data_IF_258279582365
#
_entry.id   IF_258279582365
#
_cell.length_a   1.000
_cell.length_b   1.000
_cell.length_c   1.000
_cell.angle_alpha   90.00
_cell.angle_beta   90.00
_cell.angle_gamma   90.00
#
_symmetry.space_group_name_H-M   'P 1'
#
loop_
_entity.id
_entity.type
_entity.pdbx_description
1 polymer ?
#
# COMPACT_ATOMS: atom_id res chain seq x y z
N UNK A 1 -7.54 0.72 24.05
CA UNK A 1 -6.48 1.12 23.44
C UNK A 1 -5.29 1.94 24.64
N UNK A 2 -4.43 1.86 24.94
CA UNK A 2 -3.26 2.40 25.96
C UNK A 2 -3.26 3.78 25.73
N UNK A 3 -3.00 4.43 27.02
CA UNK A 3 -2.88 5.90 26.91
C UNK A 3 -1.25 5.96 27.38
N UNK A 4 -0.73 7.04 25.96
CA UNK A 4 0.80 6.85 25.97
C UNK A 4 1.15 8.52 26.42
N UNK A 5 2.03 8.68 26.99
CA UNK A 5 2.24 10.30 27.35
C UNK A 5 3.79 10.32 26.18
N UNK A 6 3.88 11.35 25.52
CA UNK A 6 5.01 11.53 24.60
C UNK A 6 5.16 13.26 24.57
N UNK A 7 6.22 13.61 24.19
CA UNK A 7 6.84 14.47 24.09
C UNK A 7 6.31 14.88 22.03
N UNK A 8 5.55 15.88 21.65
CA UNK A 8 5.72 16.13 20.20
C UNK A 8 5.82 17.25 19.54
N UNK A 9 6.74 17.88 18.85
CA UNK A 9 6.70 18.91 18.46
C UNK A 9 5.04 19.48 17.91
N UNK A 10 5.18 21.23 18.65
CA UNK A 10 3.80 21.77 18.29
C UNK A 10 3.65 21.67 17.06
N UNK A 11 4.43 22.25 16.15
CA UNK A 11 4.15 22.84 15.15
C UNK A 11 4.09 21.51 13.56
N UNK A 12 4.88 20.78 14.31
CA UNK A 12 4.88 19.25 13.21
C UNK A 12 2.98 19.04 13.71
N UNK A 13 2.25 18.67 14.77
CA UNK A 13 1.42 18.30 15.27
C UNK A 13 0.21 19.17 14.38
N UNK A 14 0.79 20.36 14.76
CA UNK A 14 -0.49 21.00 13.93
C UNK A 14 -0.85 21.61 12.31
N UNK A 15 0.76 21.56 11.87
CA UNK A 15 0.55 20.73 10.65
C UNK A 15 0.05 19.33 9.95
N UNK A 16 0.27 18.14 10.66
CA UNK A 16 -0.33 17.00 10.33
C UNK A 16 -1.89 17.10 10.38
N UNK A 17 -2.66 18.05 11.49
CA UNK A 17 -3.98 18.55 11.94
C UNK A 17 -4.39 18.87 10.79
N UNK A 18 -4.08 19.76 9.58
CA UNK A 18 -4.10 20.31 8.58
C UNK A 18 -4.14 19.60 7.56
N UNK A 19 -2.97 18.95 7.11
CA UNK A 19 -2.94 17.43 6.31
C UNK A 19 -3.85 17.04 6.50
N UNK A 20 -4.77 16.59 7.67
CA UNK A 20 -5.51 15.17 7.71
C UNK A 20 -7.19 15.81 7.91
N UNK A 21 -6.92 17.59 8.00
CA UNK A 21 -8.56 17.89 8.37
C UNK A 21 -9.23 17.66 9.17
N UNK A 22 -8.07 17.07 10.46
CA UNK A 22 -8.61 17.34 12.20
C UNK A 22 -8.63 18.01 12.71
N UNK A 23 -9.54 18.22 13.96
CA UNK A 23 -9.75 19.56 14.95
C UNK A 23 -9.07 18.90 16.30
N UNK A 24 -8.25 17.76 15.80
CA UNK A 24 -7.90 17.01 17.66
C UNK A 24 -6.39 16.63 17.78
N UNK A 25 -5.38 17.17 18.48
CA UNK A 25 -4.08 16.65 18.25
C UNK A 25 -3.99 14.86 18.17
N UNK A 26 -4.97 14.24 19.01
CA UNK A 26 -4.79 13.29 19.16
C UNK A 26 -5.06 12.39 17.92
N UNK A 27 -6.42 13.01 17.23
CA UNK A 27 -6.61 12.23 15.59
C UNK A 27 -5.46 12.34 14.88
N UNK A 28 -5.32 13.78 14.47
CA UNK A 28 -4.23 13.41 13.82
C UNK A 28 -2.68 12.64 13.69
N UNK A 29 -2.14 12.36 15.46
CA UNK A 29 -1.44 11.75 15.29
C UNK A 29 -1.30 10.51 15.35
N UNK A 30 -2.78 9.79 15.56
CA UNK A 30 -3.11 8.14 15.33
C UNK A 30 -3.23 8.11 13.49
N UNK A 31 -4.07 9.46 12.60
CA UNK A 31 -3.78 9.46 11.32
C UNK A 31 -2.34 9.29 10.51
N UNK A 32 -1.68 10.25 11.37
CA UNK A 32 -0.59 10.31 11.08
C UNK A 32 0.57 8.75 11.16
N UNK A 33 0.34 7.95 12.22
CA UNK A 33 0.83 6.82 12.81
C UNK A 33 0.46 5.87 11.87
N UNK A 34 -0.99 5.63 11.84
CA UNK A 34 -1.04 4.81 10.67
C UNK A 34 -1.18 4.91 9.52
N UNK A 35 -0.92 5.71 8.88
CA UNK A 35 -0.52 6.38 7.21
C UNK A 35 1.38 5.96 7.14
N UNK A 36 1.83 6.53 8.25
CA UNK A 36 3.33 5.73 7.71
C UNK A 36 3.49 4.68 8.00
N UNK A 37 2.59 3.55 8.91
CA UNK A 37 3.07 2.10 9.12
C UNK A 37 2.17 1.64 8.17
N UNK A 38 1.17 2.12 7.41
CA UNK A 38 0.50 1.18 6.10
C UNK A 38 1.65 1.91 4.85
N UNK A 39 2.15 2.80 5.19
CA UNK A 39 3.03 3.33 4.12
C UNK A 39 3.78 2.53 4.03
N UNK A 40 4.66 1.85 4.55
CA UNK A 40 5.57 0.75 5.05
C UNK A 40 5.04 -0.65 4.48
N UNK A 41 4.23 -1.01 4.92
CA UNK A 41 3.63 -1.95 4.44
C UNK A 41 3.53 -2.12 2.90
N UNK A 42 2.82 -0.98 2.65
CA UNK A 42 2.87 -0.94 1.11
C UNK A 42 3.48 -1.21 0.33
N UNK A 43 4.74 -0.82 0.79
CA UNK A 43 6.39 -0.54 0.03
C UNK A 43 6.83 -2.23 0.46
N UNK A 44 6.84 -2.69 1.26
CA UNK A 44 7.13 -4.38 1.55
C UNK A 44 6.31 -4.83 0.36
N UNK A 45 4.99 -4.74 0.37
CA UNK A 45 3.81 -5.83 -0.29
C UNK A 45 4.54 -5.68 -1.68
N UNK A 46 4.96 -4.01 -2.07
CA UNK A 46 5.09 -4.21 -4.31
C UNK A 46 6.97 -4.58 -3.44
N UNK A 47 7.65 -4.76 -2.76
CA UNK A 47 9.21 -5.40 -2.88
C UNK A 47 8.84 -7.02 -2.72
N UNK A 48 7.72 -7.49 -2.35
CA UNK A 48 7.77 -9.07 -2.05
C UNK A 48 6.82 -9.31 -3.50
N UNK A 49 6.42 -8.29 -4.11
CA UNK A 49 5.77 -8.50 -5.89
C UNK A 49 6.72 -8.71 -6.56
N UNK A 50 7.80 -8.09 -6.74
CA UNK A 50 8.68 -7.84 -7.44
C UNK A 50 9.74 -8.92 -7.19
N UNK A 51 9.93 -9.64 -5.92
CA UNK A 51 11.16 -10.46 -5.96
C UNK A 51 9.96 -12.02 -6.10
N UNK A 52 9.22 -11.93 -6.51
CA UNK A 52 7.92 -13.08 -6.76
C UNK A 52 7.41 -13.92 -5.26
N UNK A 53 7.64 -13.19 -4.80
CA UNK A 53 6.98 -13.93 -3.66
C UNK A 53 5.67 -14.32 -3.38
N UNK A 54 4.58 -13.57 -4.70
CA UNK A 54 3.73 -13.95 -4.57
C UNK A 54 3.55 -14.39 -6.02
N UNK A 55 2.72 -15.53 -5.87
CA UNK A 55 2.13 -16.19 -7.78
C UNK A 55 0.73 -15.86 -7.32
N UNK A 56 0.82 -14.96 -9.05
CA UNK A 56 0.00 -14.56 -9.75
C UNK A 56 -0.34 -15.32 -11.02
N UNK A 57 0.05 -16.72 -11.27
CA UNK A 57 -0.12 -17.23 -12.23
C UNK A 57 -1.13 -17.56 -12.13
N UNK A 58 -2.63 -18.12 -12.11
CA UNK A 58 -3.73 -18.19 -11.72
C UNK A 58 -4.36 -17.34 -12.60
N UNK A 59 -4.16 -16.17 -11.75
CA UNK A 59 -5.05 -14.70 -11.96
C UNK A 59 -4.90 -14.23 -13.24
N UNK A 60 -3.51 -14.35 -14.04
CA UNK A 60 -3.53 -14.47 -15.27
C UNK A 60 -3.50 -15.14 -16.69
N UNK A 61 -4.13 -16.42 -16.00
CA UNK A 61 -4.27 -17.35 -16.61
C UNK A 61 -6.35 -16.84 -17.18
N UNK A 62 -7.01 -16.74 -15.71
CA UNK A 62 -7.95 -16.92 -15.74
C UNK A 62 -8.42 -15.20 -16.33
N UNK A 63 -7.53 -14.21 -16.27
CA UNK A 63 -8.10 -12.63 -16.31
C UNK A 63 -6.96 -11.86 -17.18
N UNK A 64 -5.73 -12.61 -17.59
CA UNK A 64 -4.96 -12.01 -18.75
C UNK A 64 -5.40 -11.30 -19.87
N UNK A 65 -4.04 -10.62 -20.58
CA UNK A 65 -4.45 -10.05 -21.92
C UNK A 65 -5.26 -10.71 -22.94
N UNK A 66 -6.37 -10.28 -23.70
CA UNK A 66 -7.18 -11.19 -24.62
C UNK A 66 -7.19 -10.57 -25.84
N UNK A 67 -6.89 -11.55 -27.11
CA UNK A 67 -6.95 -11.22 -28.20
C UNK A 67 -8.62 -10.70 -28.80
N UNK A 68 -8.61 -10.15 -29.36
CA UNK A 68 -9.90 -9.42 -30.75
C UNK A 68 -10.86 -10.38 -30.34
N UNK A 69 -10.85 -11.67 -30.78
CA UNK A 69 -11.93 -13.00 -30.27
C UNK A 69 -11.90 -13.37 -29.06
N UNK A 70 -11.13 -12.90 -27.69
CA UNK A 70 -11.63 -13.11 -26.31
C UNK A 70 -10.73 -14.68 -26.24
N UNK A 71 -10.37 -14.40 -26.64
CA UNK A 71 -9.10 -15.72 -26.22
C UNK A 71 -7.90 -15.32 -25.85
N UNK A 72 -7.30 -15.86 -24.76
CA UNK A 72 -6.36 -15.62 -23.90
C UNK A 72 -5.21 -15.47 -24.94
N UNK A 73 -4.27 -14.49 -24.70
CA UNK A 73 -3.55 -14.35 -25.66
C UNK A 73 -2.06 -14.71 -24.63
N UNK A 74 -1.35 -16.39 -25.01
CA UNK A 74 -0.62 -16.61 -24.67
C UNK A 74 0.98 -16.28 -25.49
N UNK A 75 1.77 -15.01 -25.13
CA UNK A 75 3.19 -15.33 -25.70
C UNK A 75 3.61 -16.08 -25.43
N UNK A 76 3.93 -17.27 -26.74
CA UNK A 76 4.26 -18.44 -27.03
C UNK A 76 5.73 -17.83 -27.03
N UNK A 77 6.45 -17.99 -25.71
CA UNK A 77 7.75 -17.93 -25.85
C UNK A 77 8.80 -18.01 -24.55
N UNK A 78 8.89 -19.04 -23.66
CA UNK A 78 10.18 -19.12 -23.11
C UNK A 78 10.80 -20.67 -23.24
N UNK A 79 11.61 -20.47 -24.23
CA UNK A 79 12.76 -21.49 -24.72
C UNK A 79 13.29 -21.17 -23.97
N UNK A 80 14.25 -22.49 -23.44
CA UNK A 80 15.30 -23.36 -22.21
C UNK A 80 15.91 -22.27 -21.90
#
# INVERSE_FOLDING_TARGET
MARTVIDLDEDMVAEAMRIYGTKTKAKAVRLAMEDAVKRHLRQEGFDAMEAGELDFSEIVETTGPRNADGSLKRDGGRAA
#
